data_IF_749281120337
#
_entry.id   IF_749281120337
#
_cell.length_a   1.000
_cell.length_b   1.000
_cell.length_c   1.000
_cell.angle_alpha   90.00
_cell.angle_beta   90.00
_cell.angle_gamma   90.00
#
_symmetry.space_group_name_H-M   'P 1'
#
loop_
_entity.id
_entity.type
_entity.pdbx_description
1 polymer ?
#
# COMPACT_ATOMS: atom_id res chain seq x y z
N UNK A 1 6.73 -29.99 -7.11
CA UNK A 1 4.99 -30.16 -7.04
C UNK A 1 4.04 -29.36 -6.27
N UNK A 2 4.56 -29.95 -5.29
CA UNK A 2 3.81 -29.51 -3.66
C UNK A 2 3.98 -28.27 -3.15
N UNK A 3 4.82 -27.07 -3.25
CA UNK A 3 4.72 -26.28 -3.36
C UNK A 3 3.59 -25.46 -4.13
N UNK A 4 3.37 -25.85 -5.50
CA UNK A 4 2.18 -25.13 -6.15
C UNK A 4 1.03 -25.24 -5.68
N UNK A 5 0.58 -26.24 -5.36
CA UNK A 5 -0.45 -26.87 -4.80
C UNK A 5 -1.13 -25.81 -3.38
N UNK A 6 -0.13 -25.68 -2.88
CA UNK A 6 -0.15 -25.00 -1.53
C UNK A 6 -1.04 -23.41 -1.84
N UNK A 7 0.04 -22.64 -2.71
CA UNK A 7 0.18 -21.54 -3.09
C UNK A 7 -1.12 -21.63 -3.90
N UNK A 8 -2.08 -22.63 -4.49
CA UNK A 8 -3.23 -22.89 -5.54
C UNK A 8 -3.97 -22.78 -4.73
N UNK A 9 -3.83 -23.21 -3.52
CA UNK A 9 -4.88 -23.69 -2.58
C UNK A 9 -5.38 -22.56 -1.29
N UNK A 10 -4.41 -21.51 -1.54
CA UNK A 10 -4.32 -20.47 -0.72
C UNK A 10 -4.90 -18.96 -1.37
N UNK A 11 -4.92 -19.08 -2.39
CA UNK A 11 -5.10 -18.40 -4.24
C UNK A 11 -7.07 -18.69 -3.92
N UNK A 12 -7.58 -20.00 -4.05
CA UNK A 12 -8.89 -20.50 -3.93
C UNK A 12 -9.30 -19.86 -2.70
N UNK A 13 -9.01 -20.39 -1.53
CA UNK A 13 -9.68 -19.54 -0.41
C UNK A 13 -9.91 -17.93 -0.33
N UNK A 14 -8.54 -17.26 -1.01
CA UNK A 14 -8.91 -16.12 -0.80
C UNK A 14 -9.63 -15.74 -2.09
N UNK A 15 -9.84 -16.11 -3.00
CA UNK A 15 -11.40 -16.04 -4.03
C UNK A 15 -12.63 -16.65 -3.66
N UNK A 16 -12.70 -17.54 -2.50
CA UNK A 16 -13.58 -18.01 -1.89
C UNK A 16 -14.31 -17.14 -0.47
N UNK A 17 -13.52 -16.67 0.26
CA UNK A 17 -13.91 -15.93 1.50
C UNK A 17 -14.85 -14.69 0.90
N UNK A 18 -14.85 -13.77 0.31
CA UNK A 18 -15.66 -12.92 0.30
C UNK A 18 -17.39 -13.10 0.11
N UNK A 19 -17.30 -14.81 -0.79
CA UNK A 19 -17.95 -15.36 -1.68
C UNK A 19 -19.60 -16.07 -0.15
N UNK A 20 -17.89 -16.15 1.14
CA UNK A 20 -18.78 -17.11 2.18
C UNK A 20 -19.42 -15.96 2.99
N UNK A 21 -18.47 -14.55 3.31
CA UNK A 21 -18.50 -13.86 3.94
C UNK A 21 -19.58 -12.28 3.50
N UNK A 22 -20.68 -12.41 2.82
CA UNK A 22 -21.14 -11.14 2.61
C UNK A 22 -21.73 -10.04 2.97
N UNK A 23 -21.60 -10.15 4.78
CA UNK A 23 -22.01 -9.16 6.08
C UNK A 23 -21.12 -8.31 4.97
N UNK A 24 -21.30 -6.57 5.03
CA UNK A 24 -20.80 -5.43 4.79
C UNK A 24 -19.11 -5.00 5.70
N UNK A 25 -19.61 -5.36 7.10
CA UNK A 25 -18.50 -5.53 8.22
C UNK A 25 -17.76 -6.90 8.15
N UNK A 26 -18.52 -8.28 7.30
CA UNK A 26 -17.08 -9.41 7.40
C UNK A 26 -16.08 -8.46 5.91
N UNK A 27 -16.72 -8.44 4.72
CA UNK A 27 -16.37 -7.80 3.70
C UNK A 27 -15.13 -6.40 4.00
N UNK A 28 -15.07 -5.52 4.97
CA UNK A 28 -14.36 -4.78 5.36
C UNK A 28 -13.12 -5.24 6.43
N UNK A 29 -13.68 -5.99 7.35
CA UNK A 29 -12.54 -6.66 7.80
C UNK A 29 -11.49 -7.78 7.18
N UNK A 30 -11.90 -8.51 6.38
CA UNK A 30 -11.68 -9.23 5.50
C UNK A 30 -9.91 -8.60 4.66
N UNK A 31 -10.74 -6.59 3.99
CA UNK A 31 -9.84 -6.04 3.21
C UNK A 31 -8.74 -5.99 4.38
N UNK A 32 -9.19 -5.17 5.52
CA UNK A 32 -8.38 -5.05 6.06
C UNK A 32 -7.30 -6.10 6.66
N UNK A 33 -7.64 -7.18 6.76
CA UNK A 33 -6.61 -8.53 6.84
C UNK A 33 -5.84 -8.41 5.70
N UNK A 34 -6.42 -8.79 4.41
CA UNK A 34 -5.79 -8.58 3.73
C UNK A 34 -4.77 -7.53 3.35
N UNK A 35 -5.20 -6.48 3.52
CA UNK A 35 -3.97 -5.16 3.60
C UNK A 35 -2.70 -5.80 4.50
N UNK A 36 -3.32 -5.87 5.50
CA UNK A 36 -1.98 -6.62 6.90
C UNK A 36 -0.85 -7.48 6.52
N UNK A 37 -1.84 -8.59 5.72
CA UNK A 37 -0.99 -9.57 4.99
C UNK A 37 -0.14 -9.75 4.32
N UNK A 38 -0.45 -8.56 3.33
CA UNK A 38 0.31 -8.14 2.05
C UNK A 38 1.55 -7.39 2.70
N UNK A 39 1.12 -6.12 3.54
CA UNK A 39 2.17 -5.89 4.08
C UNK A 39 3.37 -6.26 5.13
N UNK A 40 2.68 -7.11 6.02
CA UNK A 40 3.51 -8.58 6.66
C UNK A 40 4.55 -9.36 5.81
N UNK A 41 4.04 -9.53 4.30
CA UNK A 41 4.62 -10.71 2.89
C UNK A 41 5.54 -9.75 2.73
N UNK A 42 5.35 -7.99 2.38
CA UNK A 42 6.53 -7.18 2.18
C UNK A 42 7.33 -7.27 2.96
N UNK A 43 7.68 -6.97 4.23
CA UNK A 43 8.50 -6.96 5.47
C UNK A 43 9.08 -8.38 5.56
N UNK A 44 8.41 -8.95 5.22
CA UNK A 44 9.46 -10.81 4.93
C UNK A 44 10.10 -10.70 4.37
N UNK A 45 9.56 -10.35 2.94
CA UNK A 45 10.66 -10.39 1.93
C UNK A 45 11.96 -9.53 2.37
N UNK A 46 11.70 -8.20 2.57
CA UNK A 46 12.76 -7.75 2.92
C UNK A 46 13.78 -8.17 3.90
N UNK A 47 13.15 -8.40 5.21
CA UNK A 47 13.53 -8.70 6.68
C UNK A 47 14.51 -10.47 6.18
N UNK A 48 12.88 -11.36 6.14
CA UNK A 48 13.52 -12.65 6.06
C UNK A 48 14.32 -13.35 5.24
N UNK A 49 14.18 -12.83 3.86
CA UNK A 49 15.04 -13.11 2.98
C UNK A 49 16.01 -12.50 2.63
N UNK A 50 15.90 -10.98 2.78
CA UNK A 50 16.86 -9.68 2.44
C UNK A 50 18.04 -9.34 3.98
N UNK A 51 17.67 -10.60 4.71
CA UNK A 51 18.17 -9.63 5.65
C UNK A 51 18.25 -8.41 6.30
N UNK A 52 17.65 -7.45 6.16
CA UNK A 52 17.58 -5.88 5.76
C UNK A 52 16.40 -5.65 7.25
N UNK A 53 16.74 -4.67 7.91
CA UNK A 53 15.45 -3.86 8.75
C UNK A 53 14.96 -2.58 7.90
N UNK A 54 13.79 -2.95 7.54
CA UNK A 54 12.98 -1.81 6.48
C UNK A 54 12.01 -1.17 7.48
N UNK A 55 12.06 0.12 7.53
CA UNK A 55 11.07 0.77 8.10
C UNK A 55 10.48 2.00 7.31
N UNK A 56 10.62 2.21 5.71
CA UNK A 56 9.98 2.85 4.97
C UNK A 56 9.41 2.51 3.98
N UNK A 57 9.47 1.06 3.98
CA UNK A 57 8.31 0.47 2.95
C UNK A 57 6.62 0.91 3.23
N UNK A 58 6.36 1.06 4.66
CA UNK A 58 5.07 1.80 4.70
C UNK A 58 4.87 2.99 4.19
N UNK A 59 5.75 4.00 3.93
CA UNK A 59 5.67 5.17 3.31
C UNK A 59 5.04 4.46 1.81
N UNK A 60 5.90 3.85 1.01
CA UNK A 60 5.87 3.58 -0.68
C UNK A 60 4.20 3.04 -0.46
N UNK A 61 3.40 2.25 0.63
CA UNK A 61 2.53 2.19 0.91
C UNK A 61 1.68 2.78 0.95
N UNK A 62 2.01 3.72 1.78
CA UNK A 62 1.10 5.06 2.42
C UNK A 62 0.91 5.70 0.98
N UNK A 63 2.48 6.37 0.21
CA UNK A 63 1.69 7.24 -0.78
C UNK A 63 1.33 6.89 -2.19
N UNK A 64 1.33 5.37 -2.24
CA UNK A 64 0.78 5.07 -3.40
C UNK A 64 -1.12 4.81 -3.14
N UNK A 65 -1.33 4.73 -1.97
CA UNK A 65 -2.69 4.85 -1.36
C UNK A 65 -2.80 6.35 -1.38
N UNK A 66 -2.51 7.23 -1.18
CA UNK A 66 -2.72 8.73 -1.37
C UNK A 66 -2.82 8.88 -2.97
N UNK A 67 -1.88 8.97 -3.91
CA UNK A 67 -2.49 8.65 -5.41
C UNK A 67 -3.52 7.84 -6.09
N UNK A 68 -3.86 6.59 -5.53
CA UNK A 68 -4.98 5.91 -5.58
C UNK A 68 -6.09 7.15 -4.49
N UNK A 69 -6.15 7.40 -4.02
CA UNK A 69 -7.40 8.14 -3.12
C UNK A 69 -7.41 9.70 -4.18
N UNK A 70 -6.58 10.31 -4.62
CA UNK A 70 -6.66 11.42 -5.82
C UNK A 70 -7.22 10.77 -6.54
N UNK A 71 -6.83 9.82 -7.73
CA UNK A 71 -7.29 9.68 -9.07
C UNK A 71 -8.84 9.29 -8.89
N UNK A 72 -9.26 8.54 -7.35
CA UNK A 72 -10.65 8.35 -7.42
C UNK A 72 -11.41 9.22 -7.35
N UNK A 73 -10.93 10.22 -6.37
CA UNK A 73 -11.75 11.72 -6.48
C UNK A 73 -11.52 12.42 -7.33
N UNK A 74 -10.50 12.43 -8.52
CA UNK A 74 -10.45 13.10 -10.02
C UNK A 74 -11.77 12.28 -10.67
N UNK A 75 -11.62 10.88 -10.47
CA UNK A 75 -13.02 9.79 -11.66
C UNK A 75 -13.72 10.67 -10.88
N UNK A 76 -14.50 10.97 -9.34
CA UNK A 76 -15.37 11.19 -8.62
C UNK A 76 -16.01 12.73 -9.66
N UNK A 77 -15.28 13.36 -9.26
CA UNK A 77 -15.27 14.70 -9.92
C UNK A 77 -15.76 14.69 -11.75
N UNK A 78 -15.19 13.99 -12.22
CA UNK A 78 -15.38 13.51 -13.55
C UNK A 78 -13.98 14.33 -14.75
N UNK A 79 -13.49 14.41 -14.14
CA UNK A 79 -11.65 14.72 -14.50
C UNK A 79 -11.04 13.73 -15.47
N UNK A 80 -11.52 12.53 -15.07
CA UNK A 80 -10.73 11.17 -15.66
C UNK A 80 -11.93 10.27 -15.39
N UNK A 81 -12.09 9.75 -16.96
CA UNK A 81 -12.95 8.53 -16.91
C UNK A 81 -11.97 7.16 -16.72
N UNK A 82 -11.82 6.47 -16.03
CA UNK A 82 -10.90 5.29 -15.37
C UNK A 82 -11.98 4.25 -14.87
N UNK A 83 -11.88 3.63 -15.28
CA UNK A 83 -12.53 2.57 -14.40
C UNK A 83 -12.04 2.50 -13.06
N UNK A 84 -13.20 1.91 -11.97
CA UNK A 84 -12.69 2.79 -10.70
C UNK A 84 -12.19 0.77 -10.11
N UNK A 85 -12.30 0.04 -10.87
CA UNK A 85 -11.31 -1.83 -11.06
C UNK A 85 -9.98 -1.01 -11.52
N UNK A 86 -9.47 -0.33 -11.85
CA UNK A 86 -8.59 -0.19 -12.12
C UNK A 86 -7.46 0.91 -11.45
N UNK A 87 -8.49 1.27 -10.20
CA UNK A 87 -7.44 2.78 -9.50
C UNK A 87 -6.05 2.17 -8.62
N UNK A 88 -6.40 0.60 -7.83
CA UNK A 88 -5.63 -0.14 -7.16
C UNK A 88 -4.03 -0.24 -8.07
N UNK A 89 -4.14 -0.48 -9.26
CA UNK A 89 -3.21 -0.14 -10.30
C UNK A 89 -2.36 1.15 -10.37
N UNK A 90 -3.01 1.92 -11.01
CA UNK A 90 -2.49 3.56 -10.52
C UNK A 90 -1.85 3.85 -9.11
N UNK A 91 -2.50 3.08 -7.42
CA UNK A 91 -1.84 3.43 -6.43
C UNK A 91 -0.71 2.33 -6.83
N UNK A 92 -0.86 1.40 -7.24
CA UNK A 92 0.46 0.64 -7.12
C UNK A 92 1.61 0.60 -8.13
N UNK A 93 1.36 1.20 -9.04
CA UNK A 93 2.89 1.88 -10.09
C UNK A 93 2.86 3.34 -9.24
N UNK A 94 2.11 4.07 -8.86
CA UNK A 94 2.60 4.96 -7.64
C UNK A 94 3.92 4.62 -6.78
N UNK A 95 3.31 3.58 -6.04
CA UNK A 95 4.10 2.98 -5.01
C UNK A 95 5.44 2.88 -5.52
N UNK A 96 5.38 1.86 -6.67
CA UNK A 96 6.51 1.22 -7.55
C UNK A 96 7.36 2.56 -7.80
N UNK A 97 7.13 3.55 -8.26
CA UNK A 97 7.68 5.07 -8.46
C UNK A 97 8.58 5.37 -7.11
N UNK A 98 8.18 5.31 -6.24
CA UNK A 98 8.38 6.07 -4.91
C UNK A 98 9.43 5.11 -4.33
N UNK A 99 9.23 3.77 -4.52
CA UNK A 99 9.95 2.56 -4.22
C UNK A 99 11.26 2.85 -4.99
N UNK A 100 11.32 2.94 -5.98
CA UNK A 100 11.87 3.04 -6.86
C UNK A 100 13.06 4.38 -6.62
N UNK A 101 12.37 5.59 -6.72
CA UNK A 101 13.42 6.34 -6.16
C UNK A 101 13.97 6.42 -4.73
N UNK A 102 13.25 6.28 -3.66
CA UNK A 102 13.43 6.34 -2.48
C UNK A 102 14.53 5.30 -1.97
N UNK A 103 13.96 4.06 -2.60
CA UNK A 103 14.83 2.82 -2.48
C UNK A 103 16.09 2.59 -2.95
N UNK A 104 16.41 3.43 -4.31
CA UNK A 104 17.45 3.55 -5.11
C UNK A 104 18.72 4.41 -3.95
N UNK A 105 18.26 5.22 -2.95
CA UNK A 105 19.21 6.31 -2.54
C UNK A 105 19.26 5.05 -1.15
N UNK A 106 17.75 4.62 -0.26
CA UNK A 106 18.08 3.50 0.66
C UNK A 106 19.03 2.76 0.98
N UNK A 107 19.27 1.31 -0.31
CA UNK A 107 19.62 0.78 -0.69
C UNK A 107 21.50 0.85 -0.88
N UNK A 108 21.69 1.88 -0.62
CA UNK A 108 23.21 2.27 -1.02
C UNK A 108 23.87 1.66 0.31
N UNK A 109 23.27 1.32 1.12
CA UNK A 109 23.98 0.83 2.50
C UNK A 109 23.62 0.16 3.47
N UNK A 110 23.97 -1.34 3.65
CA UNK A 110 23.39 -2.75 4.32
C UNK A 110 23.20 -2.54 5.77
N UNK A 111 22.52 -3.15 6.52
CA UNK A 111 22.08 -3.36 8.00
C UNK A 111 21.57 -2.38 8.60
N UNK A 112 22.20 -2.26 9.91
CA UNK A 112 21.61 -0.94 10.27
C UNK A 112 21.68 0.52 9.90
N UNK A 113 22.32 0.46 9.27
CA UNK A 113 22.61 2.07 8.28
C UNK A 113 21.31 2.26 7.54
N UNK A 114 20.70 1.12 6.48
CA UNK A 114 19.73 1.18 5.94
C UNK A 114 18.19 1.38 7.22
N UNK A 115 18.27 0.32 7.83
CA UNK A 115 17.05 0.60 9.18
C UNK A 115 17.36 2.45 8.93
N UNK A 116 17.82 2.94 9.73
CA UNK A 116 18.08 4.18 10.31
C UNK A 116 17.86 5.20 9.22
N UNK A 117 18.40 4.95 8.10
CA UNK A 117 18.14 5.73 6.72
C UNK A 117 16.22 5.38 6.62
N UNK A 118 15.78 4.36 6.49
CA UNK A 118 14.28 4.31 6.11
C UNK A 118 13.40 4.54 6.99
N UNK A 119 13.88 4.84 8.65
CA UNK A 119 13.62 5.25 9.54
C UNK A 119 13.24 6.73 9.10
N UNK A 120 14.01 7.43 8.84
CA UNK A 120 14.37 8.62 8.64
C UNK A 120 13.67 9.34 7.57
N UNK A 121 13.57 8.55 6.43
CA UNK A 121 12.55 9.43 5.47
C UNK A 121 11.10 8.86 6.19
N UNK A 122 10.61 7.79 6.80
CA UNK A 122 9.22 7.61 7.12
C UNK A 122 8.66 8.65 8.04
N UNK A 123 9.80 9.44 8.89
CA UNK A 123 9.48 10.94 9.78
C UNK A 123 9.57 11.99 8.86
N UNK A 124 9.92 11.97 7.73
CA UNK A 124 10.14 13.16 7.04
C UNK A 124 8.83 12.81 6.17
N UNK A 125 8.52 12.09 5.79
CA UNK A 125 7.11 11.86 5.12
C UNK A 125 6.12 12.31 6.09
N UNK A 126 6.32 11.58 7.09
CA UNK A 126 5.22 12.04 8.38
C UNK A 126 4.79 13.44 8.44
N UNK A 127 6.26 13.98 8.69
CA UNK A 127 5.99 15.64 8.61
C UNK A 127 5.35 16.74 7.71
N UNK A 128 6.08 15.79 6.55
CA UNK A 128 5.37 16.39 5.12
C UNK A 128 3.66 16.60 5.43
N UNK A 129 3.30 14.97 5.97
CA UNK A 129 1.99 14.91 5.85
C UNK A 129 1.10 15.78 6.84
N UNK A 130 1.33 16.25 7.89
CA UNK A 130 0.84 17.37 8.37
C UNK A 130 2.02 18.98 7.66
N UNK A 131 2.87 18.93 7.15
CA UNK A 131 2.95 20.53 6.87
C UNK A 131 2.49 20.78 5.61
N UNK A 132 1.63 19.59 4.69
CA UNK A 132 1.46 20.47 3.41
C UNK A 132 0.32 19.28 3.07
N UNK A 133 -1.07 20.40 3.58
CA UNK A 133 -2.35 19.72 4.36
C UNK A 133 -2.91 19.76 3.36
N UNK A 134 -2.47 20.67 1.82
CA UNK A 134 -3.17 20.48 0.51
C UNK A 134 -2.81 19.19 -0.33
N UNK A 135 -2.01 18.61 0.02
CA UNK A 135 -1.90 16.99 -0.81
C UNK A 135 -2.44 16.22 0.32
N UNK A 136 -1.96 16.00 1.53
CA UNK A 136 -2.32 14.87 2.43
C UNK A 136 -3.61 14.63 3.54
N UNK A 137 -4.18 16.37 2.99
CA UNK A 137 -5.14 16.47 3.84
C UNK A 137 -4.92 16.61 5.60
N UNK A 138 -3.83 16.43 5.98
CA UNK A 138 -2.94 16.92 7.24
C UNK A 138 -4.08 15.76 8.50
N UNK A 139 -4.31 16.21 9.46
CA UNK A 139 -4.63 15.04 10.26
C UNK A 139 -5.24 14.41 10.23
N UNK A 140 -6.86 15.04 9.19
CA UNK A 140 -8.40 14.83 8.45
C UNK A 140 -7.91 13.49 7.82
N UNK A 141 -7.34 13.32 7.06
CA UNK A 141 -6.40 13.11 5.52
C UNK A 141 -7.43 13.79 4.25
N UNK A 142 -7.19 12.86 3.37
CA UNK A 142 -8.34 12.90 2.67
C UNK A 142 -9.65 12.36 2.68
N UNK A 143 -11.00 12.74 2.38
CA UNK A 143 -12.02 12.45 2.55
C UNK A 143 -12.19 11.52 0.72
N UNK A 144 -12.98 10.89 0.60
CA UNK A 144 -13.34 9.55 -0.74
C UNK A 144 -14.85 9.69 -0.63
N UNK A 145 -15.56 9.25 -1.24
CA UNK A 145 -16.80 8.56 -1.43
C UNK A 145 -16.50 6.95 -2.55
N UNK A 146 -16.59 5.84 -1.42
CA UNK A 146 -17.07 4.84 -1.66
C UNK A 146 -18.06 4.12 -2.98
N UNK A 147 -18.69 5.05 -3.33
CA UNK A 147 -19.54 4.73 -4.27
C UNK A 147 -19.44 5.40 -6.02
N UNK A 148 -18.01 5.81 -5.99
CA UNK A 148 -17.81 5.96 -6.88
C UNK A 148 -17.58 5.24 -8.26
N UNK A 149 -18.25 4.87 -9.16
CA UNK A 149 -18.45 4.21 -9.79
C UNK A 149 -19.42 3.68 -10.26
#
# INVERSE_FOLDING_TARGET
MRAWMIWLAYAAVLVAAPMVWTSSLALTMLSQVGIAIVACLAYNVIFGQGGMLSFGHAVYSGLGAYLAIHTLNMVGDGRIALPVSLIPLVGGLAGLFFAALLGYVTTRKAGTTFAMITLGVGELVWSMSLMLPEFFGGEAGITTDRVVG
#
